data_IF_504806013363
#
_entry.id   IF_504806013363
#
_cell.length_a   1.000
_cell.length_b   1.000
_cell.length_c   1.000
_cell.angle_alpha   90.00
_cell.angle_beta   90.00
_cell.angle_gamma   90.00
#
_symmetry.space_group_name_H-M   'P 1'
#
loop_
_entity.id
_entity.type
_entity.pdbx_description
1 polymer ?
#
# COMPACT_ATOMS: atom_id res chain seq x y z
N UNK A 1 41.13 30.72 -15.95
CA UNK A 1 40.61 29.60 -16.59
C UNK A 1 39.27 29.17 -16.30
N UNK A 2 38.38 29.92 -17.17
CA UNK A 2 37.18 30.07 -18.13
C UNK A 2 36.64 28.55 -17.28
N UNK A 3 35.59 28.10 -16.32
CA UNK A 3 35.13 26.77 -17.06
C UNK A 3 33.53 27.50 -17.16
N UNK A 4 32.85 27.69 -18.28
CA UNK A 4 31.85 27.93 -19.37
C UNK A 4 31.16 26.10 -18.52
N UNK A 5 30.13 26.33 -17.63
CA UNK A 5 29.48 25.47 -17.37
C UNK A 5 28.12 26.24 -18.66
N UNK A 6 27.73 25.55 -19.52
CA UNK A 6 26.75 25.76 -20.39
C UNK A 6 25.75 25.16 -19.98
N UNK A 7 24.38 25.21 -19.43
CA UNK A 7 23.15 25.33 -20.15
C UNK A 7 22.89 24.01 -19.64
N UNK A 8 22.47 23.90 -18.80
CA UNK A 8 21.19 22.56 -18.49
C UNK A 8 19.25 23.19 -18.56
N UNK A 9 19.19 23.40 -20.44
CA UNK A 9 18.12 24.17 -19.91
C UNK A 9 17.12 23.11 -20.71
N UNK A 10 17.72 21.60 -21.01
CA UNK A 10 16.90 20.49 -21.82
C UNK A 10 16.03 19.33 -21.06
N UNK A 11 16.07 19.33 -20.07
CA UNK A 11 15.61 18.26 -19.68
C UNK A 11 14.18 18.94 -19.32
N UNK A 12 13.36 19.28 -19.63
CA UNK A 12 12.09 20.22 -19.22
C UNK A 12 10.77 19.27 -20.09
N UNK A 13 10.87 18.99 -20.82
CA UNK A 13 9.70 17.91 -21.74
C UNK A 13 9.37 16.94 -21.19
N UNK A 14 8.11 16.76 -20.37
CA UNK A 14 7.67 15.52 -19.94
C UNK A 14 7.70 14.29 -20.64
N UNK A 15 8.02 12.81 -19.95
CA UNK A 15 7.84 12.21 -21.43
C UNK A 15 6.12 11.74 -21.70
N UNK A 16 6.21 11.28 -22.84
CA UNK A 16 4.86 11.81 -23.89
C UNK A 16 4.01 10.36 -22.44
N UNK A 17 2.91 10.84 -22.69
CA UNK A 17 1.76 9.87 -21.64
C UNK A 17 1.50 8.44 -22.84
N UNK A 18 1.65 7.66 -21.63
CA UNK A 18 1.13 5.95 -22.76
C UNK A 18 -0.32 5.71 -21.66
N UNK A 19 -0.88 4.93 -22.46
CA UNK A 19 -2.22 4.90 -21.89
C UNK A 19 -2.53 2.97 -21.78
N UNK A 20 -2.75 2.58 -20.86
CA UNK A 20 -2.42 1.16 -21.46
C UNK A 20 -3.57 0.65 -21.22
N UNK A 21 -4.57 0.27 -22.41
CA UNK A 21 -5.96 -0.28 -22.39
C UNK A 21 -6.00 -1.28 -21.86
N UNK A 22 -7.17 -1.27 -20.26
CA UNK A 22 -7.96 -2.60 -20.13
C UNK A 22 -9.50 -2.87 -20.28
N UNK A 23 -9.11 -4.03 -21.32
CA UNK A 23 -11.02 -4.25 -22.16
C UNK A 23 -11.89 -4.36 -21.03
N UNK A 24 -12.15 -4.85 -19.56
CA UNK A 24 -12.86 -4.23 -18.64
C UNK A 24 -12.97 -3.16 -17.89
N UNK A 25 -12.07 -2.64 -17.89
CA UNK A 25 -12.22 -1.24 -17.64
C UNK A 25 -12.74 -0.10 -18.67
N UNK A 26 -12.50 -0.37 -19.56
CA UNK A 26 -13.44 0.36 -20.96
C UNK A 26 -14.94 -0.17 -21.00
N UNK A 27 -15.28 -1.72 -20.93
CA UNK A 27 -16.50 -1.84 -21.27
C UNK A 27 -17.34 -1.12 -19.12
N UNK A 28 -16.74 -1.08 -18.20
CA UNK A 28 -17.41 -0.77 -17.16
C UNK A 28 -17.31 0.96 -17.26
N UNK A 29 -16.77 2.37 -18.13
CA UNK A 29 -16.64 3.15 -18.84
C UNK A 29 -17.76 3.38 -19.53
N UNK A 30 -18.18 2.34 -20.22
CA UNK A 30 -18.88 2.78 -21.95
C UNK A 30 -20.39 2.12 -20.61
N UNK A 31 -20.36 1.32 -20.12
CA UNK A 31 -21.69 1.12 -19.34
C UNK A 31 -22.25 2.50 -18.29
N UNK A 32 -21.56 2.86 -18.05
CA UNK A 32 -21.06 4.19 -16.68
C UNK A 32 -21.78 5.65 -18.06
N UNK A 33 -21.32 5.71 -19.16
CA UNK A 33 -21.53 6.45 -19.97
C UNK A 33 -22.36 6.12 -20.54
N UNK A 34 -23.19 5.20 -21.40
CA UNK A 34 -24.76 4.86 -21.29
C UNK A 34 -25.65 5.39 -19.94
N UNK A 35 -25.26 4.98 -18.67
CA UNK A 35 -26.46 5.32 -17.86
C UNK A 35 -26.49 6.94 -17.59
N UNK A 36 -25.18 7.35 -17.66
CA UNK A 36 -25.37 9.02 -17.41
C UNK A 36 -25.06 9.80 -18.57
N UNK A 37 -25.66 9.85 -19.54
CA UNK A 37 -25.35 10.79 -20.49
C UNK A 37 -24.70 12.33 -20.26
N UNK A 38 -25.18 12.85 -18.89
CA UNK A 38 -25.39 14.49 -18.81
C UNK A 38 -23.66 14.73 -17.91
N UNK A 39 -23.38 13.53 -17.69
CA UNK A 39 -22.00 13.55 -17.34
C UNK A 39 -21.02 13.63 -18.12
N UNK A 40 -21.06 12.54 -19.04
CA UNK A 40 -20.23 13.02 -20.28
C UNK A 40 -19.90 13.91 -20.93
N UNK A 41 -21.67 14.96 -21.26
CA UNK A 41 -21.58 16.33 -21.92
C UNK A 41 -20.50 17.31 -20.61
N UNK A 42 -20.85 16.77 -19.29
CA UNK A 42 -20.54 18.26 -18.55
C UNK A 42 -18.71 17.99 -18.08
N UNK A 43 -18.26 16.44 -18.46
CA UNK A 43 -16.56 16.53 -18.29
C UNK A 43 -16.45 16.74 -19.56
N UNK A 44 -16.72 16.58 -20.56
CA UNK A 44 -16.11 16.95 -22.22
C UNK A 44 -15.98 18.47 -21.81
N UNK A 45 -17.21 19.23 -21.40
CA UNK A 45 -17.22 20.76 -21.52
C UNK A 45 -16.22 21.13 -20.58
N UNK A 46 -16.15 20.37 -19.37
CA UNK A 46 -14.93 21.18 -17.78
C UNK A 46 -13.53 21.14 -18.61
N UNK A 47 -13.64 19.60 -19.56
CA UNK A 47 -11.74 19.89 -19.82
C UNK A 47 -11.96 20.90 -21.03
N UNK A 48 -12.39 21.08 -21.64
CA UNK A 48 -12.52 21.92 -22.58
C UNK A 48 -12.51 23.16 -22.20
N UNK A 49 -13.53 23.25 -21.70
CA UNK A 49 -13.62 25.36 -21.39
C UNK A 49 -12.68 25.74 -20.01
N UNK A 50 -12.72 24.35 -18.92
CA UNK A 50 -11.68 24.86 -18.20
C UNK A 50 -10.98 23.61 -17.31
N UNK A 51 -9.55 23.60 -18.55
CA UNK A 51 -8.51 22.58 -17.81
C UNK A 51 -8.32 22.71 -16.34
N UNK A 52 -7.77 23.41 -15.64
CA UNK A 52 -7.28 23.56 -14.56
C UNK A 52 -8.04 22.58 -13.38
N UNK A 53 -9.10 23.72 -13.75
CA UNK A 53 -10.46 23.09 -12.26
C UNK A 53 -10.89 21.52 -12.74
N UNK A 54 -10.62 21.05 -14.19
CA UNK A 54 -10.86 19.33 -14.66
C UNK A 54 -9.49 18.60 -14.12
N UNK A 55 -8.36 19.32 -13.87
CA UNK A 55 -6.83 18.87 -13.18
C UNK A 55 -7.27 18.52 -11.59
N UNK A 56 -7.64 19.76 -10.85
CA UNK A 56 -8.37 20.18 -9.49
C UNK A 56 -9.15 18.98 -9.14
N UNK A 57 -10.15 18.50 -9.83
CA UNK A 57 -11.51 17.21 -10.02
C UNK A 57 -10.88 16.48 -9.80
N UNK A 58 -9.97 15.70 -10.90
CA UNK A 58 -8.88 14.05 -10.53
C UNK A 58 -8.44 14.25 -9.42
N UNK A 59 -7.89 15.30 -9.21
CA UNK A 59 -6.50 15.53 -7.72
C UNK A 59 -7.53 15.07 -6.43
N UNK A 60 -8.90 16.43 -6.41
CA UNK A 60 -9.49 16.13 -5.39
C UNK A 60 -10.20 14.43 -5.36
N UNK A 61 -10.44 13.88 -6.35
CA UNK A 61 -10.83 12.23 -6.04
C UNK A 61 -9.73 11.40 -5.98
N UNK A 62 -8.84 11.50 -6.60
CA UNK A 62 -7.67 10.74 -5.65
C UNK A 62 -7.13 11.18 -4.39
N UNK A 63 -7.19 12.31 -3.84
CA UNK A 63 -7.66 12.69 -2.48
C UNK A 63 -8.26 11.89 -1.66
N UNK A 64 -9.94 12.18 -1.94
CA UNK A 64 -10.77 11.13 -1.44
C UNK A 64 -11.08 10.20 -1.28
N UNK A 65 -10.52 9.19 -1.63
CA UNK A 65 -10.03 7.90 -2.21
C UNK A 65 -8.60 7.59 -1.00
N UNK A 66 -7.61 8.38 -1.08
CA UNK A 66 -6.59 8.18 -0.05
C UNK A 66 -7.44 8.29 1.43
N UNK A 67 -8.30 9.68 1.66
CA UNK A 67 -8.74 9.84 3.07
C UNK A 67 -9.47 8.39 3.26
N UNK A 68 -10.56 8.01 2.72
CA UNK A 68 -11.02 6.81 2.47
C UNK A 68 -10.21 5.81 3.00
N UNK A 69 -8.81 5.25 2.23
CA UNK A 69 -8.55 4.60 2.75
C UNK A 69 -7.55 4.50 3.90
N UNK A 70 -7.23 6.30 4.40
CA UNK A 70 -6.83 6.08 5.83
C UNK A 70 -7.52 6.28 6.78
N UNK A 71 -9.11 6.14 6.99
CA UNK A 71 -9.87 5.88 7.79
C UNK A 71 -9.51 4.23 8.52
N UNK A 72 -9.17 3.65 7.17
CA UNK A 72 -9.22 2.21 7.84
C UNK A 72 -7.55 2.19 8.49
N UNK A 73 -6.77 2.56 7.64
CA UNK A 73 -5.35 2.68 8.40
C UNK A 73 -5.42 2.99 9.72
N UNK A 74 -5.62 4.28 9.78
CA UNK A 74 -5.77 4.71 11.35
C UNK A 74 -6.35 4.25 12.29
N UNK A 75 -7.52 3.16 11.99
CA UNK A 75 -7.97 2.21 13.11
C UNK A 75 -6.99 0.95 13.16
N UNK A 76 -6.14 0.79 12.38
CA UNK A 76 -5.28 -0.25 12.69
C UNK A 76 -3.69 0.14 13.11
N UNK A 77 -3.57 1.05 12.94
CA UNK A 77 -1.99 1.73 13.14
C UNK A 77 -2.01 1.59 15.00
N UNK A 78 -2.99 1.92 16.22
CA UNK A 78 -2.48 1.31 17.07
C UNK A 78 -1.94 0.26 17.48
N UNK A 79 -2.98 -1.16 16.66
CA UNK A 79 -2.60 -2.56 16.60
C UNK A 79 -1.02 -3.05 16.09
N UNK A 80 -0.87 -2.12 14.38
CA UNK A 80 0.61 -1.99 13.88
C UNK A 80 1.46 -1.43 15.04
N UNK A 81 1.76 -0.45 15.50
CA UNK A 81 2.39 0.04 16.55
C UNK A 81 2.68 -1.00 17.54
N UNK A 82 2.07 -1.61 18.29
CA UNK A 82 1.81 -2.43 19.95
C UNK A 82 2.69 -4.02 18.65
N UNK A 83 2.21 -4.23 17.83
CA UNK A 83 3.03 -5.10 17.40
C UNK A 83 4.38 -4.83 16.74
N UNK A 84 4.88 -4.06 16.39
CA UNK A 84 6.18 -3.39 15.56
C UNK A 84 6.72 -3.14 17.67
N UNK A 85 6.29 -2.82 18.21
CA UNK A 85 7.04 -2.32 19.95
C UNK A 85 7.62 -4.02 20.48
N UNK A 86 6.73 -5.15 20.44
CA UNK A 86 6.76 -6.37 20.27
C UNK A 86 7.87 -7.21 19.61
N UNK A 87 8.24 -6.88 18.57
CA UNK A 87 8.95 -7.05 17.66
C UNK A 87 10.44 -7.01 18.21
N UNK A 88 11.46 -8.10 17.30
CA UNK A 88 12.88 -8.27 17.72
C UNK A 88 13.38 -7.16 16.88
N UNK A 89 14.52 -6.64 17.40
CA UNK A 89 15.59 -6.24 16.75
C UNK A 89 15.46 -6.24 14.87
N UNK A 90 15.44 -7.36 14.71
CA UNK A 90 15.53 -7.84 13.04
C UNK A 90 14.74 -7.68 12.50
N UNK A 91 13.61 -7.75 12.95
CA UNK A 91 11.76 -7.73 12.43
C UNK A 91 11.71 -6.15 12.34
N UNK A 92 12.05 -5.13 13.28
CA UNK A 92 12.03 -4.11 13.39
C UNK A 92 12.70 -3.20 12.13
N UNK A 93 13.96 -3.94 11.97
CA UNK A 93 14.85 -3.29 11.01
C UNK A 93 14.34 -3.82 9.81
N UNK A 94 13.93 -4.25 9.55
CA UNK A 94 12.88 -4.76 8.47
C UNK A 94 11.88 -3.67 7.89
N UNK A 95 10.97 -3.60 8.69
CA UNK A 95 9.88 -2.85 8.98
C UNK A 95 10.26 -1.27 8.41
N UNK A 96 11.82 -0.99 9.08
CA UNK A 96 12.07 0.17 8.97
C UNK A 96 12.62 0.06 7.61
N UNK A 97 13.43 -0.07 7.20
CA UNK A 97 14.12 -0.57 5.78
C UNK A 97 13.04 -0.20 4.53
N UNK A 98 11.90 -1.09 4.60
CA UNK A 98 10.34 -0.59 4.08
C UNK A 98 9.97 0.33 3.93
N UNK A 99 10.31 0.87 5.36
CA UNK A 99 9.51 2.73 5.12
C UNK A 99 11.01 3.67 4.61
N UNK A 100 12.02 3.01 4.43
CA UNK A 100 12.85 4.21 4.09
C UNK A 100 12.44 4.69 2.43
N UNK A 101 12.64 6.28 2.17
CA UNK A 101 12.06 6.64 1.00
C UNK A 101 10.73 6.70 0.37
N UNK A 102 9.80 6.21 1.42
CA UNK A 102 8.44 6.54 1.64
C UNK A 102 8.15 7.86 2.07
N UNK A 103 6.99 8.40 1.30
CA UNK A 103 6.69 9.88 0.90
C UNK A 103 6.18 9.69 2.43
N UNK A 104 6.33 10.98 3.04
CA UNK A 104 5.79 11.48 4.22
C UNK A 104 3.86 11.62 4.52
N UNK A 105 3.09 11.37 2.98
CA UNK A 105 2.25 11.76 3.12
C UNK A 105 1.53 10.34 3.13
N UNK A 106 2.61 9.04 3.07
CA UNK A 106 2.11 7.56 2.84
C UNK A 106 2.48 7.32 3.97
N UNK A 107 3.22 7.52 4.85
CA UNK A 107 3.94 7.03 5.96
C UNK A 107 3.45 5.73 6.50
N UNK A 108 2.11 6.26 7.40
CA UNK A 108 1.34 5.34 8.27
C UNK A 108 0.52 4.15 7.29
N UNK A 109 0.22 4.55 6.28
CA UNK A 109 -0.30 3.41 5.39
C UNK A 109 0.85 2.12 5.12
N UNK A 110 2.07 2.80 4.55
CA UNK A 110 3.44 1.89 4.07
C UNK A 110 3.85 1.20 6.02
N UNK A 111 3.70 2.18 6.91
CA UNK A 111 3.75 1.27 8.36
C UNK A 111 3.22 0.42 8.54
N UNK A 112 2.23 0.49 8.65
CA UNK A 112 0.82 -0.91 9.19
C UNK A 112 0.51 -2.12 7.69
N UNK A 113 1.58 -1.67 6.40
CA UNK A 113 1.03 -2.18 5.36
C UNK A 113 2.20 -3.70 5.61
N UNK A 114 3.54 -2.85 5.70
CA UNK A 114 5.06 -3.15 6.36
C UNK A 114 4.84 -4.55 7.40
N UNK A 115 3.97 -3.68 8.67
CA UNK A 115 3.91 -4.50 10.00
C UNK A 115 2.91 -5.75 9.28
N UNK A 116 1.76 -5.99 8.68
CA UNK A 116 1.30 -6.58 8.12
C UNK A 116 1.78 -7.84 7.50
N UNK A 117 2.78 -7.30 6.72
CA UNK A 117 3.76 -7.92 5.69
C UNK A 117 4.31 -9.14 6.52
N UNK A 118 5.33 -8.24 7.77
CA UNK A 118 6.17 -8.99 8.82
C UNK A 118 5.50 -9.71 9.12
N UNK A 119 3.95 -9.76 10.45
CA UNK A 119 3.06 -10.72 10.95
C UNK A 119 3.05 -12.16 9.53
N UNK A 120 2.67 -11.56 8.40
CA UNK A 120 2.21 -12.43 7.74
C UNK A 120 3.61 -13.68 7.60
N UNK A 121 4.96 -12.96 7.03
CA UNK A 121 6.06 -14.02 7.18
C UNK A 121 6.18 -14.38 8.36
N UNK A 122 5.86 -14.30 9.57
CA UNK A 122 5.93 -14.94 11.00
C UNK A 122 5.29 -16.04 10.90
N UNK A 123 4.39 -15.76 10.58
CA UNK A 123 3.11 -16.65 10.55
C UNK A 123 3.21 -17.96 9.03
N UNK A 124 3.99 -17.28 8.16
CA UNK A 124 4.55 -18.68 7.13
C UNK A 124 5.88 -19.07 7.61
N UNK A 125 6.71 -19.04 8.45
CA UNK A 125 7.60 -19.56 9.00
C UNK A 125 7.49 -20.05 10.21
N UNK A 126 6.48 -19.98 10.79
CA UNK A 126 5.89 -20.93 11.92
C UNK A 126 5.25 -22.03 11.48
N UNK A 127 4.52 -22.16 9.67
CA UNK A 127 3.70 -23.23 8.83
C UNK A 127 5.06 -23.85 8.79
N UNK A 128 5.80 -23.68 7.89
CA UNK A 128 7.06 -23.61 7.55
C UNK A 128 7.96 -24.53 8.17
N UNK A 129 8.29 -24.61 9.34
CA UNK A 129 8.80 -25.36 10.40
C UNK A 129 8.46 -25.34 11.63
N UNK A 130 7.32 -26.61 11.71
CA UNK A 130 6.51 -26.39 13.21
C UNK A 130 7.71 -27.17 14.35
N UNK A 131 8.83 -27.05 14.19
CA UNK A 131 9.49 -28.05 15.26
C UNK A 131 10.52 -27.05 16.55
N UNK A 132 8.72 -26.15 16.96
CA UNK A 132 9.26 -25.93 18.69
C UNK A 132 7.79 -25.80 19.31
N UNK A 133 7.09 -26.77 18.34
CA UNK A 133 6.19 -27.26 19.69
C UNK A 133 6.85 -28.04 20.40
N UNK A 134 6.92 -27.75 22.40
CA UNK A 134 7.94 -28.33 22.67
C UNK A 134 6.66 -30.25 22.67
N UNK A 135 7.43 -31.11 22.73
CA UNK A 135 6.72 -31.89 23.10
C UNK A 135 6.21 -32.76 24.40
N UNK A 136 4.75 -32.23 24.40
CA UNK A 136 4.74 -32.94 25.97
C UNK A 136 5.03 -34.55 25.85
N UNK A 137 5.75 -34.88 27.06
CA UNK A 137 6.12 -36.28 27.57
C UNK A 137 4.74 -37.29 27.87
N UNK A 138 5.03 -38.12 27.28
CA UNK A 138 3.69 -38.89 27.49
C UNK A 138 4.14 -39.62 28.75
N UNK A 139 2.52 -39.39 29.11
CA UNK A 139 2.25 -40.28 30.81
C UNK A 139 2.96 -41.28 30.68
N UNK A 140 3.74 -41.23 31.78
CA UNK A 140 4.31 -42.40 32.29
C UNK A 140 3.34 -43.70 32.63
N UNK A 141 3.50 -44.54 32.31
CA UNK A 141 2.76 -46.08 32.29
C UNK A 141 3.00 -46.38 33.96
N UNK A 142 1.92 -46.09 34.46
CA UNK A 142 1.79 -46.85 35.63
C UNK A 142 1.73 -48.15 36.02
N UNK A 143 3.36 -48.77 36.76
CA UNK A 143 3.74 -49.51 37.00
C UNK A 143 3.06 -50.13 38.43
N UNK A 144 2.34 -51.37 37.58
CA UNK A 144 1.62 -51.90 38.79
C UNK A 144 2.87 -52.99 39.58
N UNK A 145 2.49 -51.77 41.16
CA UNK A 145 3.11 -52.89 42.29
C UNK A 145 2.18 -53.14 42.91
N UNK A 146 2.14 -54.81 42.91
CA UNK A 146 1.44 -55.13 44.30
C UNK A 146 1.88 -55.14 45.45
N UNK A 147 1.13 -55.34 46.74
CA UNK A 147 1.63 -55.60 47.98
C UNK A 147 0.37 -55.73 48.54
#
# INVERSE_FOLDING_TARGET
>A
MAIDQKEKTDLTKPKPLVFRDNPEVKKKIEAHKKANPDDVTYYTRLVKENPERAIETFLYRDQQKHESEMRLIMKQLPQASAFYHAQTADAKARIDHDLEGVNPYMKDKAFVSAALREKDRQARREFANPATTPATPPPAAAARVAA
#
